data_IF_916995944303
#
_entry.id   IF_916995944303
#
_cell.length_a   1.000
_cell.length_b   1.000
_cell.length_c   1.000
_cell.angle_alpha   90.00
_cell.angle_beta   90.00
_cell.angle_gamma   90.00
#
_symmetry.space_group_name_H-M   'P 1'
#
loop_
_entity.id
_entity.type
_entity.pdbx_description
1 polymer ?
#
# COMPACT_ATOMS: atom_id res chain seq x y z
N UNK A 1 -17.95 16.52 34.86
CA UNK A 1 -19.24 15.91 34.39
C UNK A 1 -17.92 15.33 32.89
N UNK A 2 -17.41 14.32 32.98
CA UNK A 2 -16.88 14.37 31.65
C UNK A 2 -17.52 13.39 30.95
N UNK A 3 -18.17 14.58 29.40
CA UNK A 3 -19.03 14.22 28.61
C UNK A 3 -18.49 13.32 27.76
N UNK A 4 -19.27 12.10 27.76
CA UNK A 4 -18.48 10.83 26.62
C UNK A 4 -18.84 11.75 25.17
N UNK A 5 -17.97 11.48 23.98
CA UNK A 5 -18.27 11.97 22.62
C UNK A 5 -19.27 11.93 22.28
N UNK A 6 -20.17 12.64 21.77
CA UNK A 6 -21.17 11.98 21.21
C UNK A 6 -21.05 11.37 19.99
N UNK A 7 -22.17 9.88 20.13
CA UNK A 7 -22.09 9.07 18.83
C UNK A 7 -21.80 9.97 17.63
N UNK A 8 -20.55 9.71 16.86
CA UNK A 8 -20.36 10.46 15.62
C UNK A 8 -21.31 10.57 14.55
N UNK A 9 -22.23 11.66 14.89
CA UNK A 9 -23.69 12.08 13.71
C UNK A 9 -23.28 12.40 12.44
N UNK A 10 -22.64 11.17 12.19
CA UNK A 10 -22.90 11.32 10.26
C UNK A 10 -22.74 12.43 9.49
N UNK A 11 -22.00 13.50 9.93
CA UNK A 11 -21.68 14.44 9.21
C UNK A 11 -20.60 13.88 8.22
N UNK A 12 -20.83 13.50 7.15
CA UNK A 12 -19.52 13.30 6.03
C UNK A 12 -19.25 14.31 5.28
N UNK A 13 -17.89 15.13 5.42
CA UNK A 13 -17.02 16.48 4.72
C UNK A 13 -18.11 16.39 3.63
N UNK A 14 -19.01 17.95 3.84
CA UNK A 14 -19.47 18.46 2.50
C UNK A 14 -18.82 18.31 1.41
N UNK A 15 -17.63 18.72 1.57
CA UNK A 15 -16.50 19.08 0.21
C UNK A 15 -15.94 18.37 -0.12
N UNK A 16 -15.51 17.16 0.88
CA UNK A 16 -15.23 15.66 -0.14
C UNK A 16 -16.34 15.18 -0.99
N UNK A 17 -17.79 15.44 -0.26
CA UNK A 17 -18.83 14.66 -1.05
C UNK A 17 -19.52 15.26 -2.44
N UNK A 18 -18.72 16.63 -2.51
CA UNK A 18 -19.16 17.33 -3.44
C UNK A 18 -17.90 17.29 -4.46
N UNK A 19 -16.84 17.40 -3.76
CA UNK A 19 -15.69 17.34 -4.67
C UNK A 19 -15.20 15.51 -5.80
N UNK A 20 -16.01 14.82 -5.14
CA UNK A 20 -16.69 13.23 -5.22
C UNK A 20 -17.83 12.91 -6.37
N UNK A 21 -18.45 14.21 -6.04
CA UNK A 21 -19.71 13.67 -6.58
C UNK A 21 -19.60 14.28 -8.28
N UNK A 22 -21.07 14.02 -9.02
CA UNK A 22 -21.50 14.17 -10.08
C UNK A 22 -21.18 15.17 -10.83
N UNK A 23 -21.81 16.15 -9.64
CA UNK A 23 -21.86 18.22 -9.52
C UNK A 23 -20.50 17.92 -10.16
N UNK A 24 -19.00 17.77 -9.61
CA UNK A 24 -17.86 18.44 -10.34
C UNK A 24 -17.87 18.19 -11.35
N UNK A 25 -17.76 18.86 -12.54
CA UNK A 25 -17.42 18.44 -13.83
C UNK A 25 -15.57 18.45 -14.23
N UNK A 26 -15.02 18.46 -13.08
CA UNK A 26 -13.81 18.59 -13.11
C UNK A 26 -13.16 17.16 -12.45
N UNK A 27 -14.23 16.46 -11.98
CA UNK A 27 -13.54 15.05 -10.97
C UNK A 27 -12.37 14.30 -11.56
N UNK A 28 -12.91 14.04 -12.99
CA UNK A 28 -11.40 13.55 -13.37
C UNK A 28 -10.43 14.00 -13.83
N UNK A 29 -10.25 15.05 -14.08
CA UNK A 29 -9.39 15.89 -14.56
C UNK A 29 -8.92 15.95 -13.22
N UNK A 30 -9.03 16.11 -12.27
CA UNK A 30 -8.35 16.16 -10.80
C UNK A 30 -8.10 15.41 -10.20
N UNK A 31 -8.86 13.82 -9.93
CA UNK A 31 -8.34 12.53 -10.05
C UNK A 31 -7.23 12.22 -10.70
N UNK A 32 -7.03 12.88 -11.73
CA UNK A 32 -6.32 12.29 -12.64
C UNK A 32 -4.88 12.83 -12.25
N UNK A 33 -5.03 13.91 -12.45
CA UNK A 33 -4.26 15.08 -12.02
C UNK A 33 -2.89 14.77 -10.97
N UNK A 34 -4.08 14.55 -9.98
CA UNK A 34 -3.53 13.74 -8.68
C UNK A 34 -3.03 12.62 -8.32
N UNK A 35 -2.97 11.90 -9.13
CA UNK A 35 -2.70 10.31 -9.54
C UNK A 35 -1.13 10.60 -10.17
N UNK A 36 -0.91 11.31 -11.24
CA UNK A 36 -0.11 11.86 -12.21
C UNK A 36 0.78 12.60 -11.52
N UNK A 37 0.33 13.45 -10.65
CA UNK A 37 1.28 14.39 -9.78
C UNK A 37 2.39 13.65 -8.80
N UNK A 38 1.37 12.42 -7.77
CA UNK A 38 2.03 11.34 -7.07
C UNK A 38 3.00 10.53 -8.16
N UNK A 39 2.58 10.21 -8.76
CA UNK A 39 3.28 8.80 -9.67
C UNK A 39 4.67 9.52 -10.66
N UNK A 40 4.19 11.00 -10.94
CA UNK A 40 5.07 11.71 -11.86
C UNK A 40 6.60 12.02 -10.92
N UNK A 41 6.47 11.93 -9.15
CA UNK A 41 7.42 12.32 -8.88
C UNK A 41 8.82 11.50 -8.79
N UNK A 42 9.94 12.43 -9.03
CA UNK A 42 11.31 11.71 -8.75
C UNK A 42 11.90 12.81 -7.60
N UNK A 43 12.80 11.96 -6.46
CA UNK A 43 12.71 12.68 -5.55
C UNK A 43 14.22 12.93 -5.94
N UNK A 44 15.08 11.83 -6.69
CA UNK A 44 16.67 12.40 -7.03
C UNK A 44 16.61 13.14 -8.05
N UNK A 45 15.61 13.48 -8.88
CA UNK A 45 15.80 14.26 -9.80
C UNK A 45 16.84 14.35 -10.94
N UNK A 46 18.18 15.31 -10.91
CA UNK A 46 19.28 14.64 -11.99
C UNK A 46 20.10 13.82 -11.70
N UNK A 47 20.09 12.93 -10.53
CA UNK A 47 21.14 12.10 -10.26
C UNK A 47 22.24 12.66 -9.36
N UNK A 48 22.43 14.00 -9.08
CA UNK A 48 23.82 15.04 -8.86
C UNK A 48 23.56 14.62 -7.24
N UNK A 49 24.34 14.40 -6.75
CA UNK A 49 24.58 14.15 -5.05
C UNK A 49 24.29 15.42 -4.61
N UNK A 50 23.44 15.82 -3.31
CA UNK A 50 23.21 16.76 -2.54
C UNK A 50 22.39 17.62 -3.17
N UNK A 51 22.02 17.34 -4.31
CA UNK A 51 21.05 18.47 -5.46
C UNK A 51 20.07 18.95 -4.73
N UNK A 52 19.41 18.38 -3.74
CA UNK A 52 18.33 18.87 -2.51
C UNK A 52 18.91 19.96 -1.64
N UNK A 53 20.28 20.01 -1.20
CA UNK A 53 20.99 21.06 -0.57
C UNK A 53 21.36 22.60 -1.43
N UNK A 54 21.21 22.21 -2.49
CA UNK A 54 21.35 22.94 -3.58
C UNK A 54 19.88 23.84 -3.75
N UNK A 55 19.26 22.98 -4.54
CA UNK A 55 18.16 23.47 -4.99
C UNK A 55 16.90 23.04 -4.22
N UNK A 56 16.17 24.54 -4.20
CA UNK A 56 14.71 23.81 -3.04
C UNK A 56 13.94 23.15 -3.94
N UNK A 57 13.04 22.52 -3.72
CA UNK A 57 12.21 21.52 -4.38
C UNK A 57 10.88 21.42 -3.66
N UNK A 58 10.22 22.67 -4.69
CA UNK A 58 8.36 22.75 -4.70
C UNK A 58 7.84 21.45 -4.81
N UNK A 59 7.72 20.67 -5.38
CA UNK A 59 7.19 19.77 -6.11
C UNK A 59 6.77 18.64 -4.65
N UNK A 60 7.82 18.45 -3.55
CA UNK A 60 7.38 17.36 -2.51
C UNK A 60 6.16 17.42 -1.77
N UNK A 61 6.24 19.01 -0.96
CA UNK A 61 5.15 19.29 -0.65
C UNK A 61 3.69 19.31 -1.07
N UNK A 62 4.15 19.69 -2.58
CA UNK A 62 2.64 19.40 -3.47
C UNK A 62 2.26 17.66 -3.44
N UNK A 63 3.40 17.07 -3.86
CA UNK A 63 3.07 15.64 -3.87
C UNK A 63 2.92 15.00 -2.51
N UNK A 64 2.94 15.35 -1.43
CA UNK A 64 2.29 15.12 -0.13
C UNK A 64 0.87 15.36 0.09
N UNK A 65 0.64 16.59 -0.03
CA UNK A 65 -0.83 16.71 -0.36
C UNK A 65 -1.74 16.42 -1.17
N UNK A 66 -1.17 16.03 -2.12
CA UNK A 66 -1.55 14.92 -3.41
C UNK A 66 -2.34 13.77 -3.21
N UNK A 67 -1.47 13.59 -2.63
CA UNK A 67 -1.21 12.10 -1.95
C UNK A 67 -2.12 11.80 -0.54
N UNK A 68 -2.43 12.93 0.15
CA UNK A 68 -3.07 13.03 1.31
C UNK A 68 -4.61 12.95 0.57
N UNK A 69 -4.66 14.51 0.17
CA UNK A 69 -6.20 14.20 -0.79
C UNK A 69 -6.77 13.10 -1.73
N UNK A 70 -5.92 12.40 -2.47
CA UNK A 70 -6.55 11.34 -2.82
C UNK A 70 -6.99 9.90 -2.06
N UNK A 71 -6.34 9.83 -1.14
CA UNK A 71 -6.79 9.16 0.46
C UNK A 71 -7.73 9.39 0.70
N UNK A 72 -7.84 10.75 0.99
CA UNK A 72 -9.70 11.34 1.79
C UNK A 72 -10.61 11.14 0.88
N UNK A 73 -10.44 11.18 -0.24
CA UNK A 73 -11.38 11.58 -1.13
C UNK A 73 -11.64 9.99 -1.84
N UNK A 74 -10.43 9.16 -2.04
CA UNK A 74 -10.83 7.54 -1.84
C UNK A 74 -11.26 6.49 -0.38
N UNK A 75 -11.49 7.54 0.90
CA UNK A 75 -11.94 6.91 2.08
C UNK A 75 -13.34 7.04 1.81
N UNK A 76 -13.44 8.41 1.64
CA UNK A 76 -15.08 8.80 1.63
C UNK A 76 -16.16 7.95 1.04
N UNK A 77 -17.17 7.53 1.81
CA UNK A 77 -18.15 6.53 1.26
C UNK A 77 -18.05 5.27 1.29
N UNK A 78 -16.88 4.62 2.08
CA UNK A 78 -16.74 3.33 2.10
C UNK A 78 -17.47 2.38 2.89
N UNK A 79 -18.37 3.16 4.12
CA UNK A 79 -18.79 2.89 5.25
C UNK A 79 -20.40 3.04 4.78
N UNK A 80 -20.84 3.40 3.88
CA UNK A 80 -22.48 3.06 3.50
C UNK A 80 -22.44 2.33 2.89
N UNK A 81 -22.41 1.41 2.45
CA UNK A 81 -21.99 0.17 1.07
C UNK A 81 -21.72 -0.97 2.50
N UNK A 82 -21.74 -1.40 3.32
CA UNK A 82 -21.68 -2.66 4.02
C UNK A 82 -22.52 -2.35 5.49
N UNK A 83 -23.51 -2.50 5.24
CA UNK A 83 -24.78 -2.95 6.23
C UNK A 83 -25.24 -4.19 6.17
N UNK A 84 -25.12 -5.61 6.86
CA UNK A 84 -26.05 -6.87 6.54
C UNK A 84 -26.69 -5.92 7.43
N UNK A 85 -28.37 -5.83 7.41
CA UNK A 85 -29.28 -5.97 7.86
C UNK A 85 -29.60 -7.44 7.96
N UNK A 86 -29.36 -7.57 9.15
CA UNK A 86 -30.09 -9.01 9.94
C UNK A 86 -31.39 -8.99 10.19
N UNK A 87 -32.02 -8.59 9.03
CA UNK A 87 -33.58 -8.91 9.66
C UNK A 87 -34.49 -9.28 8.45
N UNK A 88 -34.86 -10.54 8.25
CA UNK A 88 -35.44 -11.01 7.26
C UNK A 88 -36.67 -10.84 7.36
N UNK A 89 -37.92 -9.78 6.65
CA UNK A 89 -38.53 -9.43 6.31
C UNK A 89 -39.25 -8.21 5.44
N UNK A 90 -39.23 -8.46 4.30
CA UNK A 90 -39.97 -7.48 3.22
C UNK A 90 -40.32 -8.18 2.11
N UNK A 91 -41.24 -8.73 1.47
CA UNK A 91 -41.54 -8.75 -0.19
C UNK A 91 -41.86 -7.25 -1.01
N UNK A 92 -41.35 -7.89 -2.29
CA UNK A 92 -41.55 -6.29 -2.78
C UNK A 92 -40.82 -6.71 -4.25
N UNK A 93 -41.32 -7.67 -5.21
CA UNK A 93 -41.29 -7.83 -6.72
C UNK A 93 -40.22 -7.33 -7.23
N UNK A 94 -40.01 -8.34 -8.28
CA UNK A 94 -38.97 -8.43 -9.81
C UNK A 94 -39.01 -7.28 -10.51
N UNK A 95 -37.17 -7.45 -11.07
CA UNK A 95 -37.28 -7.12 -12.13
C UNK A 95 -36.77 -5.20 -12.48
N UNK A 96 -35.63 -5.19 -12.00
CA UNK A 96 -34.51 -4.18 -12.72
C UNK A 96 -33.48 -4.59 -12.60
N UNK A 97 -33.11 -4.58 -14.07
CA UNK A 97 -31.28 -5.49 -14.27
C UNK A 97 -30.88 -3.96 -14.05
N UNK A 98 -30.85 -2.96 -12.97
CA UNK A 98 -30.14 -2.16 -12.61
C UNK A 98 -28.95 -3.16 -12.02
N UNK A 99 -27.85 -2.97 -12.72
CA UNK A 99 -26.38 -2.66 -12.33
C UNK A 99 -26.30 -2.24 -10.68
N UNK A 100 -25.82 -2.51 -10.16
CA UNK A 100 -25.60 -1.99 -8.36
C UNK A 100 -25.38 -1.30 -8.75
N UNK A 101 -26.14 0.18 -8.23
CA UNK A 101 -25.45 1.73 -8.61
C UNK A 101 -24.02 1.60 -8.17
N UNK A 102 -22.99 2.15 -8.96
CA UNK A 102 -21.66 2.07 -8.70
C UNK A 102 -21.08 3.53 -7.59
N UNK A 103 -20.31 3.09 -7.05
CA UNK A 103 -20.19 3.92 -6.18
C UNK A 103 -19.94 5.21 -5.79
N UNK A 104 -21.00 5.93 -5.17
CA UNK A 104 -21.70 7.31 -5.79
C UNK A 104 -20.31 7.95 -5.22
N UNK A 105 -19.24 7.76 -5.31
CA UNK A 105 -17.98 8.88 -5.01
C UNK A 105 -16.97 8.02 -6.69
N UNK A 106 -17.22 9.28 -7.16
CA UNK A 106 -16.40 8.81 -8.73
C UNK A 106 -14.93 8.85 -8.57
N UNK A 107 -14.27 9.08 -7.59
CA UNK A 107 -12.93 8.55 -7.67
C UNK A 107 -12.68 7.18 -7.47
N UNK A 108 -13.16 6.75 -6.68
CA UNK A 108 -13.32 5.17 -6.63
C UNK A 108 -14.01 4.24 -7.79
N UNK A 109 -14.72 5.20 -8.29
CA UNK A 109 -15.49 4.45 -9.66
C UNK A 109 -14.21 4.53 -10.91
N UNK A 110 -13.61 6.00 -11.16
CA UNK A 110 -12.63 6.11 -11.75
C UNK A 110 -11.39 5.10 -11.79
N UNK A 111 -10.99 5.13 -10.60
CA UNK A 111 -9.77 4.37 -9.93
C UNK A 111 -10.16 2.69 -10.29
N UNK A 112 -11.46 2.26 -10.17
CA UNK A 112 -11.61 0.72 -10.40
C UNK A 112 -11.83 0.25 -11.80
N UNK A 113 -12.10 1.22 -12.75
CA UNK A 113 -12.21 1.47 -14.33
C UNK A 113 -10.88 1.38 -14.83
N UNK A 114 -9.74 1.92 -14.10
CA UNK A 114 -8.45 1.66 -15.06
C UNK A 114 -8.49 0.52 -15.04
N UNK A 115 -7.57 -0.13 -16.44
CA UNK A 115 -7.69 -1.17 -16.70
C UNK A 115 -6.33 -1.39 -17.91
N UNK A 116 -6.31 -0.08 -18.37
CA UNK A 116 -4.63 -0.44 -19.44
C UNK A 116 -3.62 -0.89 -18.57
N UNK A 117 -2.74 -1.45 -19.12
CA UNK A 117 -1.21 -2.01 -18.75
C UNK A 117 -0.55 -1.00 -18.63
N UNK A 118 -0.25 0.35 -19.64
CA UNK A 118 0.64 1.37 -19.46
C UNK A 118 0.26 1.83 -17.90
N UNK A 119 -1.08 2.22 -17.98
CA UNK A 119 -0.99 2.85 -17.07
C UNK A 119 -0.77 2.35 -15.00
N UNK A 120 -1.31 0.86 -15.56
CA UNK A 120 -1.02 0.35 -13.97
C UNK A 120 0.79 0.16 -14.30
N UNK A 121 1.41 0.13 -15.30
CA UNK A 121 3.02 0.10 -14.64
C UNK A 121 3.28 1.17 -14.56
N UNK A 122 2.75 2.83 -14.97
CA UNK A 122 2.92 3.96 -14.48
C UNK A 122 2.84 3.68 -13.10
N UNK A 123 1.83 3.37 -12.74
CA UNK A 123 1.11 3.94 -10.91
C UNK A 123 2.90 2.67 -10.21
N UNK A 124 2.51 1.34 -10.51
CA UNK A 124 3.41 0.42 -9.89
C UNK A 124 4.67 1.16 -9.51
N UNK A 125 5.94 1.62 -11.08
CA UNK A 125 6.88 2.24 -11.19
C UNK A 125 6.91 3.81 -10.13
N UNK A 126 6.29 4.35 -10.31
CA UNK A 126 5.82 5.32 -9.43
C UNK A 126 5.70 5.25 -8.00
N UNK A 127 4.97 4.25 -7.51
CA UNK A 127 4.56 3.85 -5.78
C UNK A 127 6.34 3.48 -5.55
N UNK A 128 7.14 2.32 -6.69
CA UNK A 128 7.81 1.28 -5.77
C UNK A 128 9.21 2.33 -6.45
N UNK A 129 9.48 3.70 -7.27
CA UNK A 129 10.09 4.49 -6.85
C UNK A 129 10.17 5.36 -5.77
N UNK A 130 9.52 5.50 -4.92
CA UNK A 130 9.27 6.21 -4.26
C UNK A 130 9.12 5.95 -2.46
N UNK A 131 8.57 4.66 -2.74
CA UNK A 131 8.71 3.83 -1.27
C UNK A 131 10.22 3.09 -1.21
N UNK A 132 11.08 2.68 -2.72
CA UNK A 132 12.49 2.89 -2.51
C UNK A 132 13.35 4.07 -2.10
N UNK A 133 13.35 4.81 -2.06
CA UNK A 133 13.69 5.97 -1.84
C UNK A 133 14.93 5.81 -0.81
N UNK A 134 14.27 5.28 0.31
CA UNK A 134 15.55 5.24 1.48
C UNK A 134 16.40 3.84 1.66
N UNK A 135 16.22 2.72 0.56
CA UNK A 135 16.83 2.08 0.50
C UNK A 135 18.27 2.09 -0.77
N UNK A 136 18.01 3.44 -1.04
CA UNK A 136 19.23 3.53 -2.64
C UNK A 136 20.03 4.02 -1.31
N UNK A 137 21.39 2.85 -2.01
CA UNK A 137 22.75 3.23 -1.59
C UNK A 137 23.16 4.01 -2.25
N UNK A 138 24.33 5.37 -2.07
CA UNK A 138 25.06 6.22 -2.62
C UNK A 138 26.20 5.82 -1.89
N UNK A 139 27.61 6.19 -2.84
CA UNK A 139 28.97 6.50 -2.26
C UNK A 139 29.27 7.51 -0.93
N UNK A 140 27.95 8.36 -1.31
CA UNK A 140 28.24 9.54 -0.48
C UNK A 140 26.93 9.61 0.49
N UNK A 141 27.71 9.51 2.02
CA UNK A 141 26.60 9.76 2.95
C UNK A 141 25.64 10.50 2.97
N UNK A 142 24.14 10.76 2.93
CA UNK A 142 23.13 11.77 2.91
C UNK A 142 22.98 12.48 1.82
N UNK A 143 23.41 11.72 0.29
CA UNK A 143 23.57 12.46 -0.95
C UNK A 143 22.44 12.49 -1.61
N UNK A 144 21.77 11.88 -1.09
CA UNK A 144 20.15 11.68 -1.77
C UNK A 144 19.16 12.65 -0.39
N UNK A 145 17.97 12.99 -1.14
CA UNK A 145 16.86 13.26 -0.28
C UNK A 145 16.03 12.24 0.13
N UNK A 146 15.65 12.46 1.43
CA UNK A 146 14.49 11.09 1.46
C UNK A 146 13.03 11.77 1.99
N UNK A 147 12.17 11.23 1.48
CA UNK A 147 11.31 11.75 1.39
C UNK A 147 10.71 11.59 2.48
N UNK A 148 9.27 12.39 3.25
CA UNK A 148 8.71 11.75 4.63
C UNK A 148 6.81 11.36 4.43
N UNK A 149 6.38 11.41 3.05
CA UNK A 149 5.09 10.74 2.96
C UNK A 149 4.59 9.42 2.83
N UNK A 150 5.77 8.80 3.75
CA UNK A 150 5.95 7.26 2.80
C UNK A 150 4.58 6.37 3.96
N UNK A 151 3.91 6.78 4.75
CA UNK A 151 2.70 6.53 5.28
C UNK A 151 1.31 6.60 4.14
N UNK A 152 1.68 7.81 3.77
CA UNK A 152 0.61 7.98 2.90
C UNK A 152 0.93 7.26 1.55
N UNK A 153 1.91 6.89 1.01
CA UNK A 153 2.49 6.00 -0.27
C UNK A 153 1.65 4.70 -0.10
N UNK A 154 2.12 4.02 1.66
CA UNK A 154 1.74 2.81 1.88
C UNK A 154 -0.04 2.81 2.35
N UNK A 155 -0.73 3.54 2.29
CA UNK A 155 -2.39 3.43 2.23
C UNK A 155 -3.10 3.55 0.81
N UNK A 156 -2.19 4.48 0.20
CA UNK A 156 -2.89 4.49 -1.45
C UNK A 156 -2.26 3.47 -2.15
N UNK A 157 -1.37 2.63 -2.02
CA UNK A 157 -1.04 1.75 -2.66
C UNK A 157 -2.25 0.35 -2.06
N UNK A 158 -2.24 0.51 -1.07
CA UNK A 158 -3.57 -0.71 -0.76
C UNK A 158 -4.95 -0.13 -1.24
N UNK A 159 -5.14 0.79 -1.14
CA UNK A 159 -6.54 1.65 -1.32
C UNK A 159 -6.52 1.12 -3.43
N UNK A 160 -5.19 1.25 -4.10
CA UNK A 160 -5.31 0.92 -5.24
C UNK A 160 -5.20 -0.74 -5.27
N UNK A 161 -5.11 -1.11 -4.70
CA UNK A 161 -5.48 -2.85 -4.69
C UNK A 161 -6.32 -3.85 -4.39
N UNK A 162 -7.14 -2.49 -3.26
CA UNK A 162 -8.65 -2.70 -2.78
C UNK A 162 -9.14 -3.01 -4.07
N UNK A 163 -9.24 -1.17 -4.10
CA UNK A 163 -10.35 -0.95 -5.11
C UNK A 163 -10.49 -1.37 -6.84
N UNK A 164 -9.39 -1.70 -7.03
CA UNK A 164 -8.90 -2.19 -8.28
C UNK A 164 -8.35 -3.21 -8.56
N UNK A 165 -9.13 -4.81 -8.63
CA UNK A 165 -8.51 -6.23 -8.94
C UNK A 165 -7.50 -6.40 -9.66
N UNK A 166 -8.22 -5.66 -10.91
CA UNK A 166 -7.02 -5.77 -12.51
C UNK A 166 -5.86 -5.28 -11.71
N UNK A 167 -5.63 -4.22 -11.08
CA UNK A 167 -3.90 -3.80 -10.63
C UNK A 167 -3.69 -4.84 -9.82
N UNK A 168 -4.05 -4.83 -8.79
CA UNK A 168 -3.88 -6.16 -7.96
C UNK A 168 -3.04 -7.57 -8.66
N UNK A 169 -3.80 -7.98 -9.44
CA UNK A 169 -3.51 -9.12 -10.21
C UNK A 169 -2.33 -8.84 -11.02
N UNK A 170 -2.15 -7.52 -11.47
CA UNK A 170 -1.16 -6.96 -12.56
C UNK A 170 -0.12 -6.86 -11.72
N UNK A 171 0.45 -6.58 -10.73
CA UNK A 171 1.29 -6.36 -9.84
C UNK A 171 1.62 -8.13 -9.19
N UNK A 172 0.90 -8.65 -9.10
CA UNK A 172 1.35 -10.28 -8.80
C UNK A 172 1.66 -11.30 -9.62
N UNK A 173 1.49 -10.44 -11.19
CA UNK A 173 1.67 -11.47 -12.35
C UNK A 173 3.12 -11.34 -12.58
N UNK A 174 3.78 -10.41 -12.30
CA UNK A 174 5.30 -10.42 -12.29
C UNK A 174 5.85 -10.33 -11.74
N UNK A 175 7.79 -10.31 -11.39
CA UNK A 175 8.23 -10.37 -10.38
C UNK A 175 8.29 -8.12 -9.67
N UNK A 176 7.47 -7.68 -9.96
CA UNK A 176 7.47 -6.38 -9.90
C UNK A 176 6.64 -5.69 -8.19
N UNK A 177 5.82 -6.85 -8.10
CA UNK A 177 6.08 -7.13 -6.44
C UNK A 177 6.98 -7.32 -5.82
N UNK A 178 8.25 -7.73 -6.02
CA UNK A 178 9.23 -7.65 -5.30
C UNK A 178 10.28 -6.28 -4.83
N UNK A 179 9.31 -5.47 -5.77
CA UNK A 179 10.11 -4.14 -5.78
C UNK A 179 9.27 -3.00 -4.87
N UNK A 180 8.14 -4.04 -4.45
CA UNK A 180 6.92 -3.26 -3.17
C UNK A 180 7.25 -3.96 -2.44
N UNK A 181 7.37 -5.08 -1.96
CA UNK A 181 7.70 -6.10 -0.77
C UNK A 181 9.05 -5.31 -0.08
N UNK A 182 9.82 -5.68 -0.95
CA UNK A 182 11.46 -4.88 -0.01
C UNK A 182 11.40 -3.62 0.46
N UNK A 183 10.77 -2.74 0.26
CA UNK A 183 10.20 -1.36 0.66
C UNK A 183 9.28 -1.71 1.98
N UNK A 184 8.66 -2.29 2.11
CA UNK A 184 7.45 -1.91 2.65
C UNK A 184 7.92 -3.26 3.90
N UNK A 185 9.13 -4.04 3.95
CA UNK A 185 9.66 -4.63 4.61
C UNK A 185 10.61 -4.16 5.77
N UNK A 186 11.89 -3.33 4.72
CA UNK A 186 12.43 -1.88 5.34
C UNK A 186 11.58 -1.38 5.92
N UNK A 187 10.26 -0.65 5.69
CA UNK A 187 9.67 0.25 6.99
C UNK A 187 9.07 -0.38 7.94
N UNK A 188 8.32 -1.32 7.74
CA UNK A 188 8.11 -2.23 8.71
C UNK A 188 9.64 -2.96 9.84
N UNK A 189 10.70 -2.96 9.75
CA UNK A 189 11.50 -3.52 10.30
C UNK A 189 12.05 -2.04 10.82
N UNK A 190 12.10 -1.33 10.51
CA UNK A 190 12.35 0.30 11.13
C UNK A 190 11.36 0.68 12.00
N UNK A 191 9.94 0.51 11.77
CA UNK A 191 9.45 0.68 12.59
C UNK A 191 9.08 0.16 14.01
N UNK A 192 9.34 -1.12 13.65
CA UNK A 192 8.59 -2.12 14.98
C UNK A 192 9.25 -1.98 15.88
N UNK A 193 10.14 -0.73 16.68
CA UNK A 193 10.44 -0.56 17.97
C UNK A 193 9.58 0.53 18.42
N UNK A 194 8.99 1.54 17.52
CA UNK A 194 8.48 2.80 17.87
C UNK A 194 7.05 2.66 17.84
N UNK A 195 6.52 3.05 18.81
CA UNK A 195 5.03 3.11 19.37
C UNK A 195 4.50 4.08 18.75
N UNK A 196 4.59 4.90 18.11
CA UNK A 196 3.76 6.47 17.49
C UNK A 196 4.29 5.26 15.91
N UNK A 197 4.87 4.51 15.43
CA UNK A 197 4.54 4.09 14.02
C UNK A 197 3.67 2.69 14.09
N UNK A 198 2.63 2.77 14.78
CA UNK A 198 1.93 1.56 14.79
C UNK A 198 1.11 1.12 13.95
N UNK A 199 0.72 2.91 13.06
CA UNK A 199 -0.29 2.80 11.45
C UNK A 199 0.79 2.47 10.86
N UNK A 200 1.29 2.77 10.43
CA UNK A 200 2.31 2.30 9.19
C UNK A 200 2.23 0.60 9.71
N UNK A 201 2.58 -0.11 10.63
CA UNK A 201 3.18 -1.41 10.86
C UNK A 201 1.58 -2.17 10.18
N UNK A 202 0.54 -1.57 11.21
CA UNK A 202 -1.12 -2.05 10.73
C UNK A 202 -1.11 -2.09 8.98
N UNK A 203 -0.87 -0.81 8.62
CA UNK A 203 -1.17 -0.88 7.23
C UNK A 203 0.07 -1.68 6.40
N UNK A 204 1.23 -2.01 6.56
CA UNK A 204 1.94 -2.55 6.07
C UNK A 204 1.84 -4.01 6.17
N UNK A 205 1.53 -4.68 7.35
CA UNK A 205 1.19 -5.77 7.57
C UNK A 205 0.25 -6.87 6.52
N UNK A 206 -1.28 -5.13 6.51
CA UNK A 206 -2.74 -5.91 5.85
C UNK A 206 -2.27 -5.28 4.01
N UNK A 207 -1.44 -4.90 3.54
CA UNK A 207 -0.97 -5.03 2.31
C UNK A 207 -0.52 -6.33 2.02
N UNK A 208 0.17 -7.00 3.25
CA UNK A 208 1.26 -7.98 3.10
C UNK A 208 0.47 -8.97 3.00
N UNK A 209 -0.73 -9.04 3.80
CA UNK A 209 -1.72 -10.29 4.14
C UNK A 209 -2.77 -10.23 3.02
N UNK A 210 -2.87 -9.04 2.10
CA UNK A 210 -3.83 -9.09 0.72
C UNK A 210 -2.87 -9.72 -0.35
N UNK A 211 -1.87 -9.29 -0.33
CA UNK A 211 -0.91 -9.90 -1.12
C UNK A 211 -0.36 -11.11 -1.29
N UNK A 212 -0.25 -11.84 -0.09
CA UNK A 212 0.04 -13.59 0.52
C UNK A 212 -1.71 -14.34 0.14
N UNK A 213 -2.49 -13.49 -0.04
CA UNK A 213 -4.16 -14.38 -0.23
C UNK A 213 -3.75 -14.88 -2.01
N UNK A 214 -3.06 -14.51 -2.40
CA UNK A 214 -2.49 -14.73 -4.14
C UNK A 214 -1.11 -15.76 -4.14
N UNK A 215 -1.88 -17.16 -4.81
CA UNK A 215 -1.02 -18.08 -4.68
C UNK A 215 0.83 -17.49 -5.70
N UNK A 216 0.35 -16.53 -6.81
CA UNK A 216 1.52 -16.00 -7.87
C UNK A 216 2.23 -15.39 -6.50
N UNK A 217 2.06 -14.57 -5.34
CA UNK A 217 2.68 -13.98 -4.68
C UNK A 217 4.20 -15.31 -4.04
N UNK A 218 3.18 -16.43 -3.35
CA UNK A 218 3.89 -17.38 -2.67
C UNK A 218 5.12 -17.34 -3.79
N UNK A 219 4.76 -18.03 -4.71
CA UNK A 219 5.45 -18.49 -6.11
C UNK A 219 6.90 -17.28 -6.02
N UNK A 220 6.45 -15.96 -6.46
CA UNK A 220 7.60 -14.92 -6.32
C UNK A 220 8.45 -14.98 -5.20
N UNK A 221 7.88 -15.30 -4.11
CA UNK A 221 8.73 -15.14 -2.96
C UNK A 221 9.91 -16.01 -3.19
N UNK A 222 10.13 -17.35 -3.76
CA UNK A 222 11.32 -18.21 -3.67
C UNK A 222 12.37 -17.31 -4.86
N UNK A 223 12.60 -16.41 -5.80
CA UNK A 223 13.47 -15.76 -6.31
C UNK A 223 14.41 -15.25 -5.56
N UNK A 224 15.69 -15.16 -5.88
CA UNK A 224 16.95 -15.46 -5.14
C UNK A 224 16.79 -13.54 -4.45
N UNK A 225 17.42 -13.58 -3.10
CA UNK A 225 17.67 -11.76 -2.73
C UNK A 225 18.83 -11.69 -3.00
N UNK A 226 18.97 -10.77 -3.59
CA UNK A 226 20.07 -10.41 -4.42
C UNK A 226 20.94 -8.51 -3.79
N UNK A 227 19.45 -7.85 -3.67
CA UNK A 227 19.57 -6.58 -2.92
C UNK A 227 20.12 -6.60 -1.43
N UNK A 228 20.92 -5.56 -1.55
CA UNK A 228 21.74 -4.79 -0.26
C UNK A 228 21.30 -3.87 0.45
N UNK A 229 20.34 -4.02 0.75
CA UNK A 229 19.21 -2.70 1.50
C UNK A 229 20.12 -2.63 3.11
N UNK A 230 20.01 -1.27 3.47
CA UNK A 230 20.86 -0.68 4.51
C UNK A 230 19.61 -1.08 5.47
N UNK A 231 19.44 -2.41 6.00
CA UNK A 231 18.28 -2.92 6.82
C UNK A 231 19.23 -3.75 7.90
N UNK A 232 18.67 -3.50 9.18
CA UNK A 232 18.98 -4.01 10.43
C UNK A 232 18.26 -5.61 10.76
N UNK A 233 19.23 -6.11 9.89
CA UNK A 233 19.04 -8.04 9.80
C UNK A 233 20.95 -8.48 9.44
N UNK A 234 21.14 -9.25 10.12
CA UNK A 234 21.98 -10.32 9.94
C UNK A 234 22.34 -10.71 8.02
N UNK A 235 23.36 -10.28 7.44
CA UNK A 235 23.53 -10.54 5.93
C UNK A 235 23.36 -12.33 5.74
N UNK A 236 22.52 -12.31 5.34
CA UNK A 236 22.51 -14.11 4.67
C UNK A 236 22.23 -14.03 3.44
N UNK A 237 22.05 -14.90 2.82
CA UNK A 237 22.07 -15.55 1.18
C UNK A 237 20.99 -16.45 1.37
N UNK A 238 20.10 -16.12 0.15
CA UNK A 238 18.39 -16.57 0.35
C UNK A 238 17.83 -16.17 -0.74
N UNK A 239 16.26 -16.54 -0.30
CA UNK A 239 15.44 -15.77 -1.06
C UNK A 239 14.35 -15.02 0.04
N UNK A 240 13.25 -14.17 -1.51
CA UNK A 240 12.68 -13.08 -0.45
C UNK A 240 11.95 -13.62 0.54
N UNK A 241 11.80 -15.04 0.68
CA UNK A 241 10.67 -15.66 1.14
C UNK A 241 11.66 -15.38 2.95
N UNK A 242 12.77 -15.84 2.98
CA UNK A 242 13.89 -15.75 4.21
C UNK A 242 14.21 -14.31 4.38
N UNK A 243 14.00 -13.56 3.45
CA UNK A 243 13.92 -12.09 4.01
C UNK A 243 12.70 -11.93 4.81
N UNK A 244 11.47 -12.39 4.50
CA UNK A 244 10.30 -11.85 4.88
C UNK A 244 10.13 -12.47 6.53
N UNK A 245 10.49 -13.64 6.24
CA UNK A 245 10.42 -14.48 7.46
C UNK A 245 11.49 -14.03 9.06
N UNK A 246 12.64 -13.66 8.24
CA UNK A 246 13.87 -12.82 8.90
C UNK A 246 13.09 -11.32 10.00
N UNK A 247 12.57 -10.66 8.78
CA UNK A 247 12.04 -8.93 9.24
C UNK A 247 10.98 -9.91 10.17
N UNK A 248 9.59 -10.62 10.22
CA UNK A 248 8.40 -10.84 11.28
C UNK A 248 9.11 -11.61 12.16
N UNK A 249 10.17 -12.51 12.08
CA UNK A 249 10.99 -12.77 13.73
C UNK A 249 11.30 -11.97 14.04
N UNK A 250 12.05 -11.23 13.95
CA UNK A 250 12.20 -9.69 14.23
C UNK A 250 11.42 -8.67 15.20
N UNK A 251 10.11 -8.60 14.05
CA UNK A 251 8.70 -7.74 14.66
C UNK A 251 8.15 -8.95 16.13
N UNK A 252 7.96 -9.56 15.55
CA UNK A 252 7.34 -10.82 17.04
C UNK A 252 8.38 -10.31 18.32
N UNK A 253 9.78 -10.57 18.13
CA UNK A 253 10.73 -11.06 19.41
C UNK A 253 11.51 -9.24 19.59
N UNK A 254 11.51 -8.77 18.89
CA UNK A 254 12.05 -7.45 19.21
C UNK A 254 10.98 -6.23 19.38
N UNK A 255 9.38 -6.35 18.91
CA UNK A 255 8.44 -5.13 18.64
C UNK A 255 8.13 -5.29 20.36
N UNK A 256 6.98 -3.88 20.23
CA UNK A 256 6.44 -3.57 21.50
C UNK A 256 5.19 -4.21 21.13
N UNK A 257 4.81 -4.07 22.44
CA UNK A 257 3.00 -4.95 23.15
C UNK A 257 2.01 -4.44 22.08
N UNK A 258 1.86 -3.55 21.51
CA UNK A 258 0.84 -2.79 20.77
C UNK A 258 1.09 -3.36 19.36
N UNK A 259 1.85 -4.50 18.98
CA UNK A 259 1.77 -5.08 17.95
C UNK A 259 1.29 -6.27 18.07
N UNK A 260 0.84 -6.66 19.38
CA UNK A 260 0.71 -8.62 19.22
C UNK A 260 -0.93 -8.33 18.80
N UNK A 261 -1.73 -7.84 18.07
CA UNK A 261 -2.61 -7.62 17.29
C UNK A 261 -2.55 -8.44 15.98
N UNK A 262 -1.25 -8.12 15.37
CA UNK A 262 -0.61 -8.21 14.33
C UNK A 262 -0.06 -9.79 14.27
N UNK A 263 0.36 -10.17 15.04
CA UNK A 263 0.95 -11.52 14.81
C UNK A 263 0.07 -12.68 14.50
N UNK A 264 -1.02 -12.75 14.69
CA UNK A 264 -1.82 -13.86 13.95
C UNK A 264 -2.03 -13.08 12.08
N UNK A 265 -1.98 -12.11 11.94
CA UNK A 265 -1.88 -11.39 10.59
C UNK A 265 -0.26 -11.90 9.96
N UNK A 266 1.18 -11.46 10.52
CA UNK A 266 2.13 -12.04 10.48
C UNK A 266 1.84 -13.83 10.16
N UNK A 267 1.55 -14.61 10.87
CA UNK A 267 1.68 -15.86 10.68
C UNK A 267 1.09 -16.55 9.59
N UNK A 268 -0.13 -15.80 9.25
CA UNK A 268 -1.40 -16.15 8.30
C UNK A 268 -0.12 -15.96 7.13
N UNK A 269 0.40 -14.87 6.80
CA UNK A 269 1.22 -14.85 5.76
C UNK A 269 2.38 -15.92 5.28
N UNK A 270 2.74 -15.77 6.78
CA UNK A 270 3.63 -16.88 6.69
C UNK A 270 3.57 -18.40 5.54
N UNK A 271 2.47 -19.04 6.66
CA UNK A 271 1.71 -19.93 6.26
C UNK A 271 1.14 -20.34 4.25
N UNK A 272 0.80 -18.68 4.01
CA UNK A 272 0.13 -18.24 3.05
C UNK A 272 1.57 -18.24 1.62
N UNK A 273 2.87 -17.99 2.12
CA UNK A 273 3.92 -18.31 1.67
C UNK A 273 4.00 -19.41 0.82
N UNK A 274 5.19 -19.29 -0.10
CA UNK A 274 5.57 -20.98 -0.73
C UNK A 274 5.84 -22.12 0.02
N UNK A 275 5.53 -23.27 -0.13
CA UNK A 275 6.06 -24.16 0.69
C UNK A 275 7.04 -24.14 0.52
N UNK A 276 7.96 -23.86 2.06
CA UNK A 276 9.49 -23.94 1.97
C UNK A 276 10.18 -25.37 1.96
N UNK A 277 9.42 -26.09 1.14
CA UNK A 277 10.01 -27.84 0.76
C UNK A 277 9.43 -27.97 -0.62
N UNK A 278 11.03 -27.83 -1.46
CA UNK A 278 11.29 -28.59 -2.30
C UNK A 278 10.67 -30.36 -1.89
N UNK A 279 9.76 -30.91 -2.32
CA UNK A 279 9.82 -32.48 -2.27
C UNK A 279 11.59 -33.09 -2.19
N UNK A 280 12.11 -34.12 -1.63
CA UNK A 280 12.94 -34.96 -1.61
C UNK A 280 13.32 -35.01 -2.94
N UNK A 281 14.18 -34.34 -3.91
CA UNK A 281 14.72 -34.87 -4.32
C UNK A 281 15.78 -35.65 -4.56
N UNK A 282 15.94 -36.55 -4.52
CA UNK A 282 16.47 -38.17 -4.42
C UNK A 282 17.94 -37.76 -3.64
N UNK A 283 18.03 -38.39 -2.62
CA UNK A 283 19.47 -38.99 -1.97
C UNK A 283 20.11 -39.69 -2.63
N UNK A 284 21.44 -39.59 -3.54
CA UNK A 284 21.94 -40.97 -4.05
C UNK A 284 22.24 -41.69 -2.95
N UNK A 285 21.39 -42.84 -3.26
CA UNK A 285 22.13 -44.35 -2.56
C UNK A 285 23.06 -44.84 -3.78
#
# INVERSE_FOLDING_TARGET
MYLPPAPDSGSTNPWVQFFCSTENRHALPLFTSLLNTVCAYDPVGYGIPYNHLLFSDYREPLVEEAAQVLIVTLDHDSATSTSPTVDGTTTGTAMDDIDPPGPENLFVNYLSRIHREEDFQFILKGIARLLSNPLLQTYLPNSTKKIQFHQELLVLFWKLCDFNKKFLFFVLKSSDVLDILVPILYFLNDARADQSRVGLMHIGVFILLLLSGERNFGVRLNKPYSVRVPMDIPVFTGTHADLLIVVFHKIITSGHQRLQPLFDCLLTIIVNGPPILPPPTHWPC
#
